data_IF_357007201228
#
_entry.id   IF_357007201228
#
_cell.length_a   1.000
_cell.length_b   1.000
_cell.length_c   1.000
_cell.angle_alpha   90.00
_cell.angle_beta   90.00
_cell.angle_gamma   90.00
#
_symmetry.space_group_name_H-M   'P 1'
#
loop_
_entity.id
_entity.type
_entity.pdbx_description
1 polymer ?
#
# COMPACT_ATOMS: atom_id res chain seq x y z
N UNK A 1 24.33 4.57 1.94
CA UNK A 1 24.24 5.82 1.48
C UNK A 1 23.74 6.23 0.42
N UNK A 2 23.05 6.00 -0.72
CA UNK A 2 21.70 5.93 -1.67
C UNK A 2 20.96 6.40 -0.85
N UNK A 3 20.11 5.20 -0.31
CA UNK A 3 19.12 4.98 0.85
C UNK A 3 19.15 6.35 1.65
N UNK A 4 19.80 6.50 2.00
CA UNK A 4 19.68 8.06 2.97
C UNK A 4 19.52 9.30 2.05
N UNK A 5 20.14 9.63 0.84
CA UNK A 5 19.99 10.35 0.19
C UNK A 5 18.59 10.37 -0.69
N UNK A 6 17.75 9.12 -0.74
CA UNK A 6 16.54 8.96 -1.08
C UNK A 6 15.55 9.76 -0.13
N UNK A 7 15.60 9.42 1.40
CA UNK A 7 14.69 9.68 2.31
C UNK A 7 15.05 11.21 2.78
N UNK A 8 16.18 11.83 2.12
CA UNK A 8 16.38 13.47 2.20
C UNK A 8 15.22 13.86 1.25
N UNK A 9 14.65 13.43 -0.29
CA UNK A 9 14.79 13.73 -1.25
C UNK A 9 16.03 14.33 -2.10
N UNK A 10 17.13 14.15 -1.72
CA UNK A 10 17.80 14.67 -1.94
C UNK A 10 18.46 14.01 -3.20
N UNK A 11 17.76 12.64 -4.02
CA UNK A 11 18.13 11.43 -4.93
C UNK A 11 17.31 11.82 -5.66
N UNK A 12 17.73 12.49 -6.96
CA UNK A 12 16.95 12.94 -8.63
C UNK A 12 16.90 11.94 -9.45
N UNK A 13 16.55 12.39 -10.32
CA UNK A 13 16.10 11.44 -11.69
C UNK A 13 17.42 11.14 -12.37
N UNK A 14 18.37 12.04 -12.20
CA UNK A 14 19.71 12.52 -12.96
C UNK A 14 20.48 10.98 -12.32
N UNK A 15 20.45 11.23 -10.87
CA UNK A 15 21.51 10.42 -9.82
C UNK A 15 20.81 8.79 -10.58
N UNK A 16 19.34 8.32 -10.55
CA UNK A 16 18.80 7.43 -10.56
C UNK A 16 19.50 6.87 -12.10
N UNK A 17 19.60 7.83 -13.25
CA UNK A 17 19.85 7.70 -14.70
C UNK A 17 21.39 6.95 -14.52
N UNK A 18 21.86 7.49 -13.94
CA UNK A 18 23.36 7.80 -13.58
C UNK A 18 23.57 6.29 -12.73
N UNK A 19 23.06 5.82 -11.95
CA UNK A 19 22.88 4.62 -11.36
C UNK A 19 22.89 3.20 -11.75
N UNK A 20 22.14 3.34 -12.88
CA UNK A 20 21.53 2.24 -13.54
C UNK A 20 22.52 2.03 -14.52
N UNK A 21 23.53 3.33 -14.92
CA UNK A 21 24.69 3.29 -15.80
C UNK A 21 25.76 2.78 -14.98
N UNK A 22 26.02 2.95 -14.22
CA UNK A 22 27.56 2.58 -13.21
C UNK A 22 27.44 1.35 -12.62
N UNK A 23 26.46 0.56 -12.30
CA UNK A 23 25.82 -0.65 -11.74
C UNK A 23 25.14 -1.28 -12.95
N UNK A 24 25.41 -0.84 -14.22
CA UNK A 24 24.80 -1.87 -15.42
C UNK A 24 23.64 -2.22 -15.33
N UNK A 25 22.94 -1.93 -14.63
CA UNK A 25 21.56 -2.62 -14.05
C UNK A 25 20.32 -1.94 -14.89
N UNK A 26 19.57 -2.36 -15.98
CA UNK A 26 18.96 -2.04 -16.99
C UNK A 26 17.36 -0.96 -15.88
N UNK A 27 17.24 -0.06 -17.07
CA UNK A 27 16.01 0.25 -16.46
C UNK A 27 14.63 -0.24 -17.12
N UNK A 28 14.31 -0.65 -16.54
CA UNK A 28 12.16 -1.28 -17.29
C UNK A 28 11.61 -0.33 -17.04
N UNK A 29 10.93 0.33 -18.12
CA UNK A 29 9.47 0.91 -17.79
C UNK A 29 8.50 0.59 -17.69
N UNK A 30 7.16 0.53 -16.72
CA UNK A 30 6.33 0.07 -16.71
C UNK A 30 5.22 0.94 -16.50
N UNK A 31 4.13 0.01 -16.66
CA UNK A 31 2.85 0.90 -16.99
C UNK A 31 1.88 0.34 -15.91
N UNK A 32 1.38 0.35 -14.83
CA UNK A 32 0.48 -0.01 -14.18
C UNK A 32 -0.79 0.58 -14.13
N UNK A 33 -2.19 -0.03 -14.57
CA UNK A 33 -3.47 0.16 -14.66
C UNK A 33 -3.72 0.73 -13.38
N UNK A 34 -3.88 0.18 -12.44
CA UNK A 34 -4.82 0.11 -11.12
C UNK A 34 -3.58 -0.81 -9.99
N UNK A 35 -3.94 -0.28 -8.86
CA UNK A 35 -3.60 -1.18 -7.52
C UNK A 35 -3.51 -3.02 -7.61
N UNK A 36 -5.00 -3.33 -8.64
CA UNK A 36 -4.77 -4.32 -8.84
C UNK A 36 -3.98 -5.11 -9.52
N UNK A 37 -3.52 -4.61 -10.55
CA UNK A 37 -2.20 -5.05 -11.89
C UNK A 37 -0.97 -5.79 -11.21
N UNK A 38 -1.33 -6.54 -11.37
CA UNK A 38 -0.48 -7.79 -10.59
C UNK A 38 0.32 -8.31 -11.64
N UNK A 39 0.11 -8.28 -12.85
CA UNK A 39 0.16 -8.71 -14.29
C UNK A 39 2.20 -8.66 -14.12
N UNK A 40 2.75 -7.76 -13.78
CA UNK A 40 4.05 -7.24 -14.41
C UNK A 40 5.26 -7.16 -12.18
N UNK A 41 4.07 -6.81 -11.19
CA UNK A 41 4.79 -7.27 -9.82
C UNK A 41 3.88 -7.27 -8.79
N UNK A 42 4.30 -7.94 -7.79
CA UNK A 42 3.50 -8.33 -6.87
C UNK A 42 2.40 -7.71 -6.23
N UNK A 43 1.29 -7.61 -5.57
CA UNK A 43 0.68 -6.29 -5.27
C UNK A 43 1.07 -5.79 -3.80
N UNK A 44 2.00 -6.58 -3.19
CA UNK A 44 2.75 -5.69 -2.36
C UNK A 44 3.08 -4.29 -2.52
N UNK A 45 4.16 -4.93 -3.73
CA UNK A 45 4.85 -4.12 -4.88
C UNK A 45 4.11 -2.70 -4.85
N UNK A 46 2.95 -3.41 -5.24
CA UNK A 46 2.31 -2.51 -6.04
C UNK A 46 1.55 -1.52 -5.10
N UNK A 47 0.89 -1.56 -4.27
CA UNK A 47 0.29 -1.45 -2.84
C UNK A 47 1.24 -0.39 -2.52
N UNK A 48 2.71 -0.47 -2.09
CA UNK A 48 3.70 0.78 -1.84
C UNK A 48 3.59 1.66 -3.00
N UNK A 49 4.32 1.39 -4.35
CA UNK A 49 4.47 2.34 -4.95
C UNK A 49 2.83 3.12 -5.47
N UNK A 50 1.64 2.69 -5.40
CA UNK A 50 0.63 4.40 -4.89
C UNK A 50 0.50 4.43 -3.45
N UNK A 51 1.52 4.50 -3.12
CA UNK A 51 1.63 5.35 -1.63
C UNK A 51 2.10 6.46 -1.92
N UNK A 52 2.78 6.77 -2.68
CA UNK A 52 3.71 7.84 -3.24
C UNK A 52 3.17 8.72 -4.51
N UNK A 53 3.53 10.25 -4.88
CA UNK A 53 3.06 10.42 -5.72
C UNK A 53 4.18 10.57 -6.77
N UNK A 54 3.88 11.35 -7.90
CA UNK A 54 4.84 11.13 -9.10
C UNK A 54 6.22 12.06 -9.06
N UNK A 55 6.95 11.65 -9.57
CA UNK A 55 8.52 12.40 -9.31
C UNK A 55 9.30 12.30 -8.36
N UNK A 56 8.44 10.48 -7.51
CA UNK A 56 9.19 10.09 -6.21
C UNK A 56 10.19 9.11 -6.72
N UNK A 57 11.07 8.84 -6.29
CA UNK A 57 12.20 7.73 -6.21
C UNK A 57 12.35 7.22 -5.10
N UNK A 58 11.75 5.99 -5.03
CA UNK A 58 11.65 5.22 -3.97
C UNK A 58 12.29 3.57 -3.67
N UNK A 59 12.72 2.94 -2.79
CA UNK A 59 13.23 1.65 -2.89
C UNK A 59 12.00 0.92 -2.25
N UNK A 60 11.22 -0.23 -2.95
CA UNK A 60 10.22 -1.33 -2.53
C UNK A 60 11.00 -2.56 -2.51
N UNK A 61 10.12 -3.13 -1.52
CA UNK A 61 11.00 -4.74 -1.66
C UNK A 61 9.56 -5.44 -1.03
N UNK A 62 9.41 -6.52 -1.74
CA UNK A 62 8.47 -7.12 -1.30
C UNK A 62 8.38 -8.37 0.20
N UNK A 63 7.61 -8.72 0.54
CA UNK A 63 7.12 -8.94 1.94
C UNK A 63 8.29 -9.80 2.78
N UNK A 64 8.81 -10.52 1.63
CA UNK A 64 10.35 -11.49 2.11
C UNK A 64 11.78 -10.57 2.09
N UNK A 65 11.67 -9.58 1.41
CA UNK A 65 12.71 -8.80 0.93
C UNK A 65 13.79 -9.63 -0.22
N UNK A 66 13.25 -10.48 -0.65
CA UNK A 66 13.47 -11.39 -1.72
C UNK A 66 13.58 -10.50 -2.79
N UNK A 67 12.82 -9.52 -3.50
CA UNK A 67 12.92 -8.90 -4.63
C UNK A 67 12.79 -7.42 -3.83
N UNK A 68 14.32 -6.50 -4.08
CA UNK A 68 14.13 -5.45 -4.22
C UNK A 68 14.47 -4.74 -5.36
N UNK A 69 13.44 -2.94 -5.54
CA UNK A 69 13.41 -2.36 -6.60
C UNK A 69 13.59 -1.00 -5.87
N UNK A 70 14.45 -0.54 -6.90
CA UNK A 70 14.11 1.28 -7.37
C UNK A 70 13.70 1.62 -8.40
N UNK A 71 12.79 1.90 -7.48
CA UNK A 71 11.73 2.68 -8.41
C UNK A 71 11.52 4.19 -8.66
N UNK A 72 11.05 4.95 -10.09
CA UNK A 72 10.88 6.41 -10.31
C UNK A 72 9.73 5.77 -10.50
N UNK A 73 9.04 6.88 -10.24
CA UNK A 73 7.26 6.98 -10.22
C UNK A 73 7.39 8.59 -11.39
N UNK A 74 7.25 8.13 -12.54
CA UNK A 74 7.56 9.02 -13.42
C UNK A 74 6.22 10.09 -13.86
N UNK A 75 4.93 9.27 -14.28
CA UNK A 75 3.82 10.09 -13.97
C UNK A 75 2.44 9.57 -13.78
N UNK A 76 1.54 10.16 -12.58
CA UNK A 76 0.46 9.75 -12.28
C UNK A 76 -0.83 9.84 -12.81
N UNK A 77 -1.44 9.34 -13.86
CA UNK A 77 -2.90 9.88 -14.73
C UNK A 77 -4.23 9.68 -13.93
N UNK A 78 -4.86 10.57 -13.86
CA UNK A 78 -6.05 10.40 -12.96
C UNK A 78 -7.07 9.83 -14.26
N UNK A 79 -7.85 8.54 -13.70
CA UNK A 79 -8.75 8.59 -14.62
C UNK A 79 -10.28 8.82 -14.84
N UNK A 80 -10.82 9.89 -15.58
CA UNK A 80 -12.25 10.01 -14.93
C UNK A 80 -13.37 8.78 -15.20
N UNK A 81 -13.33 8.30 -14.04
CA UNK A 81 -14.71 7.34 -14.06
C UNK A 81 -15.86 8.26 -13.91
N UNK A 82 -16.91 7.51 -15.21
CA UNK A 82 -18.20 8.23 -15.13
C UNK A 82 -19.15 8.05 -14.36
N UNK A 83 -19.62 8.43 -13.84
CA UNK A 83 -20.88 8.39 -12.52
C UNK A 83 -21.80 7.18 -12.70
N UNK A 84 -21.66 6.51 -11.81
CA UNK A 84 -22.83 4.98 -11.71
C UNK A 84 -22.21 3.99 -12.94
N UNK A 85 -21.51 4.58 -13.37
CA UNK A 85 -20.97 2.58 -14.19
C UNK A 85 -20.50 2.25 -13.20
N UNK A 86 -20.48 0.61 -13.75
CA UNK A 86 -19.81 -0.31 -12.72
C UNK A 86 -18.87 -0.38 -12.40
N UNK A 87 -17.86 0.32 -12.78
CA UNK A 87 -16.39 0.25 -11.92
C UNK A 87 -16.96 1.90 -10.88
N UNK A 88 -17.56 2.96 -11.22
CA UNK A 88 -17.78 3.99 -9.86
C UNK A 88 -18.64 2.96 -9.01
N UNK A 89 -19.69 1.91 -9.27
CA UNK A 89 -20.06 1.61 -8.14
C UNK A 89 -19.39 0.46 -7.18
N UNK A 90 -18.29 -0.04 -7.87
CA UNK A 90 -17.27 -1.10 -6.77
C UNK A 90 -16.15 -0.07 -6.24
N UNK A 91 -15.88 0.76 -7.32
CA UNK A 91 -15.03 1.75 -5.98
C UNK A 91 -15.48 2.23 -5.02
N UNK A 92 -16.96 2.85 -5.34
CA UNK A 92 -17.97 3.56 -4.27
C UNK A 92 -18.27 2.72 -3.03
N UNK A 93 -18.32 1.60 -3.07
CA UNK A 93 -18.77 0.15 -2.12
C UNK A 93 -17.37 -0.07 -1.47
N UNK A 94 -16.09 -0.22 -2.49
CA UNK A 94 -14.91 -0.51 -1.58
C UNK A 94 -14.23 0.76 -0.63
N UNK A 95 -14.67 1.95 -1.17
CA UNK A 95 -14.53 3.26 0.18
C UNK A 95 -15.54 3.15 0.80
N UNK A 96 -16.75 2.28 1.28
CA UNK A 96 -17.28 2.79 2.26
C UNK A 96 -16.98 1.40 3.22
N UNK A 97 -17.00 0.76 2.56
CA UNK A 97 -16.11 -0.31 3.40
C UNK A 97 -14.63 -0.34 4.19
N UNK A 98 -13.96 0.90 3.51
CA UNK A 98 -12.72 1.20 3.88
C UNK A 98 -13.21 2.53 4.89
N UNK A 99 -13.89 3.58 4.78
CA UNK A 99 -14.54 4.25 5.92
C UNK A 99 -15.29 4.03 7.18
N UNK A 100 -15.85 3.27 6.95
CA UNK A 100 -16.69 2.25 7.62
C UNK A 100 -15.08 1.51 9.10
N UNK A 101 -14.32 0.94 8.40
CA UNK A 101 -13.59 0.15 8.91
C UNK A 101 -12.45 1.18 9.76
N UNK A 102 -11.79 2.33 9.16
CA UNK A 102 -11.41 3.23 9.86
C UNK A 102 -12.12 4.01 10.68
N UNK A 103 -13.21 3.99 10.86
CA UNK A 103 -14.13 4.36 11.80
C UNK A 103 -14.74 3.42 12.89
N UNK A 104 -14.81 2.34 12.59
CA UNK A 104 -14.27 1.28 13.72
C UNK A 104 -12.82 1.19 14.49
N UNK A 105 -12.13 1.09 13.71
CA UNK A 105 -10.82 1.40 14.34
C UNK A 105 -10.29 2.51 15.31
N UNK A 106 -10.74 3.43 14.86
CA UNK A 106 -10.57 4.76 15.37
C UNK A 106 -11.54 4.64 16.51
N UNK A 107 -12.69 4.44 16.66
CA UNK A 107 -14.08 3.95 17.85
C UNK A 107 -13.27 3.12 19.10
N UNK A 108 -12.99 2.00 18.38
CA UNK A 108 -12.13 0.66 19.02
C UNK A 108 -10.80 1.99 20.02
N UNK A 109 -10.00 2.44 19.26
CA UNK A 109 -8.98 2.87 19.73
C UNK A 109 -9.65 3.98 20.74
N UNK A 110 -10.30 4.74 20.77
CA UNK A 110 -10.89 5.83 21.26
C UNK A 110 -11.12 4.83 22.70
N UNK A 111 -11.63 4.27 22.38
CA UNK A 111 -12.95 3.32 23.81
C UNK A 111 -11.42 2.64 24.96
N UNK A 112 -10.34 2.00 23.74
CA UNK A 112 -9.29 1.16 24.20
C UNK A 112 -8.36 1.76 25.30
N UNK A 113 -8.19 3.81 25.22
CA UNK A 113 -7.54 4.54 25.75
C UNK A 113 -8.47 4.77 26.72
N UNK A 114 -9.37 4.97 26.40
CA UNK A 114 -10.64 5.74 27.95
C UNK A 114 -10.85 4.54 28.83
N UNK A 115 -11.38 3.83 28.62
CA UNK A 115 -11.47 2.61 29.37
C UNK A 115 -10.74 1.48 29.87
N UNK A 116 -10.41 0.69 30.74
CA UNK A 116 -9.89 -0.41 31.03
C UNK A 116 -10.78 -1.39 30.43
N UNK A 117 -10.34 -2.68 29.53
CA UNK A 117 -10.58 -3.38 28.90
C UNK A 117 -10.69 -5.18 29.61
N UNK A 118 -11.31 -5.48 30.67
CA UNK A 118 -11.35 -6.80 30.78
C UNK A 118 -11.85 -8.07 30.23
N UNK A 119 -11.27 -8.56 29.88
CA UNK A 119 -12.04 -9.91 28.50
C UNK A 119 -11.70 -10.82 29.65
N UNK A 120 -12.87 -11.78 29.98
CA UNK A 120 -13.23 -12.98 30.63
C UNK A 120 -12.97 -14.33 29.70
N UNK A 121 -11.95 -14.83 29.47
CA UNK A 121 -11.67 -15.55 28.77
C UNK A 121 -11.92 -16.53 29.11
N UNK A 122 -11.91 -16.98 30.27
CA UNK A 122 -13.21 -18.45 30.26
C UNK A 122 -14.49 -18.61 29.96
N UNK A 123 -14.97 -17.58 29.99
CA UNK A 123 -16.20 -17.16 29.18
C UNK A 123 -16.52 -17.16 27.97
N UNK A 124 -15.64 -16.43 27.31
CA UNK A 124 -15.43 -16.27 25.88
C UNK A 124 -15.04 -18.01 25.13
N UNK A 125 -14.33 -19.24 26.24
CA UNK A 125 -14.21 -20.12 25.74
C UNK A 125 -15.77 -21.22 25.66
N UNK A 126 -15.99 -21.25 26.63
CA UNK A 126 -17.37 -21.95 27.17
C UNK A 126 -18.51 -21.52 25.19
N UNK A 127 -18.23 -20.07 24.85
CA UNK A 127 -19.24 -19.25 23.70
C UNK A 127 -18.45 -19.94 22.75
N UNK A 128 -17.51 -19.78 22.58
CA UNK A 128 -16.28 -20.59 21.58
C UNK A 128 -17.22 -22.63 21.57
N UNK A 129 -16.73 -22.94 22.47
CA UNK A 129 -17.10 -24.24 22.24
C UNK A 129 -18.75 -24.81 21.84
N UNK A 130 -19.53 -24.16 22.50
CA UNK A 130 -21.04 -23.70 22.32
C UNK A 130 -21.51 -24.09 20.81
N UNK A 131 -20.40 -22.71 19.94
CA UNK A 131 -20.66 -22.70 18.20
C UNK A 131 -19.90 -23.85 17.67
N UNK A 132 -19.18 -24.72 17.89
CA UNK A 132 -18.25 -25.74 17.33
C UNK A 132 -18.44 -27.07 17.58
N UNK A 133 -19.94 -27.45 18.19
CA UNK A 133 -20.78 -28.68 17.96
C UNK A 133 -21.74 -28.45 17.17
#
# INVERSE_FOLDING_TARGET
>A
KIIAKINKNNFIKSDFDKLSKDENVPIKKITLKNQNDNNVLKKDLISHIYAFSEKKIIVVSDMNFSENFLVYIDKIENVNIKDNSEEYLKYLDLSKIKITNELYNTYDNYIRKRYKIDINYQALDIVKNRFNQ
#
